data_IF_201995007490
#
_entry.id   IF_201995007490
#
_cell.length_a   1.000
_cell.length_b   1.000
_cell.length_c   1.000
_cell.angle_alpha   90.00
_cell.angle_beta   90.00
_cell.angle_gamma   90.00
#
_symmetry.space_group_name_H-M   'P 1'
#
loop_
_entity.id
_entity.type
_entity.pdbx_description
1 polymer ?
#
# COMPACT_ATOMS: atom_id res chain seq x y z
N UNK A 1 -61.01 -10.51 15.15
CA UNK A 1 -60.03 -11.45 14.49
C UNK A 1 -59.13 -10.22 13.80
N UNK A 2 -58.61 -9.40 14.45
CA UNK A 2 -57.67 -8.39 13.74
C UNK A 2 -56.10 -8.09 14.95
N UNK A 3 -56.38 -8.51 16.26
CA UNK A 3 -55.47 -8.85 17.02
C UNK A 3 -54.28 -9.72 16.77
N UNK A 4 -54.47 -10.77 16.21
CA UNK A 4 -53.35 -11.71 15.84
C UNK A 4 -52.81 -10.79 14.34
N UNK A 5 -53.63 -10.41 13.82
CA UNK A 5 -52.48 -10.04 12.76
C UNK A 5 -51.51 -8.82 12.93
N UNK A 6 -51.80 -7.95 13.88
CA UNK A 6 -50.79 -6.81 14.03
C UNK A 6 -49.26 -7.52 15.24
N UNK A 7 -50.06 -8.23 16.23
CA UNK A 7 -48.48 -9.51 16.47
C UNK A 7 -47.93 -9.68 15.38
N UNK A 8 -48.32 -10.79 14.79
CA UNK A 8 -47.06 -11.08 13.45
C UNK A 8 -46.56 -10.34 12.80
N UNK A 9 -46.95 -9.12 12.45
CA UNK A 9 -46.63 -7.91 11.86
C UNK A 9 -45.45 -7.01 12.76
N UNK A 10 -45.41 -7.49 14.02
CA UNK A 10 -44.56 -6.80 14.96
C UNK A 10 -43.51 -7.62 14.94
N UNK A 11 -43.57 -8.64 15.20
CA UNK A 11 -42.67 -9.79 15.03
C UNK A 11 -41.88 -9.97 13.96
N UNK A 12 -42.22 -9.64 12.93
CA UNK A 12 -41.79 -10.00 11.39
C UNK A 12 -40.65 -8.62 11.59
N UNK A 13 -41.45 -6.81 11.99
CA UNK A 13 -40.48 -5.67 12.03
C UNK A 13 -39.64 -6.16 12.90
N UNK A 14 -39.32 -6.49 14.01
CA UNK A 14 -38.91 -6.89 14.96
C UNK A 14 -37.67 -7.66 14.70
N UNK A 15 -37.83 -8.68 13.92
CA UNK A 15 -37.14 -9.37 13.31
C UNK A 15 -36.20 -8.87 12.13
N UNK A 16 -36.99 -8.06 11.44
CA UNK A 16 -36.09 -7.11 10.03
C UNK A 16 -35.08 -6.23 11.15
N UNK A 17 -35.47 -5.65 12.54
CA UNK A 17 -34.54 -4.65 12.86
C UNK A 17 -33.68 -5.62 13.31
N UNK A 18 -33.58 -7.14 13.85
CA UNK A 18 -32.84 -7.83 14.66
C UNK A 18 -32.10 -8.19 13.74
N UNK A 19 -32.54 -8.36 12.45
CA UNK A 19 -31.25 -8.79 11.88
C UNK A 19 -31.15 -8.16 10.59
N UNK A 20 -31.84 -6.87 10.30
CA UNK A 20 -30.99 -5.85 9.60
C UNK A 20 -29.16 -5.45 10.43
N UNK A 21 -29.04 -5.97 11.13
CA UNK A 21 -27.83 -5.27 12.05
C UNK A 21 -27.22 -6.63 12.11
N UNK A 22 -27.62 -7.92 10.95
CA UNK A 22 -26.03 -8.47 10.67
C UNK A 22 -25.71 -8.24 9.25
N UNK A 23 -25.75 -7.08 8.75
CA UNK A 23 -24.80 -6.31 7.50
C UNK A 23 -23.94 -5.13 8.13
N UNK A 24 -23.28 -5.45 9.18
CA UNK A 24 -22.42 -4.71 9.94
C UNK A 24 -20.98 -5.71 9.77
N UNK A 25 -20.34 -6.46 8.82
CA UNK A 25 -19.16 -7.16 9.19
C UNK A 25 -19.11 -7.23 7.28
N UNK A 26 -19.09 -6.13 6.49
CA UNK A 26 -18.87 -5.52 5.01
C UNK A 26 -17.77 -4.57 5.27
N UNK A 27 -17.03 -4.63 6.56
CA UNK A 27 -15.76 -3.54 5.98
C UNK A 27 -14.09 -4.20 5.89
N UNK A 28 -14.42 -6.06 6.09
CA UNK A 28 -12.93 -6.27 5.83
C UNK A 28 -12.52 -6.36 4.68
N UNK A 29 -13.97 -6.58 3.51
CA UNK A 29 -13.56 -6.98 2.15
C UNK A 29 -13.18 -5.82 1.43
N UNK A 30 -13.14 -4.52 1.42
CA UNK A 30 -13.06 -3.28 1.00
C UNK A 30 -11.72 -2.82 1.62
N UNK A 31 -11.11 -2.71 2.50
CA UNK A 31 -9.97 -2.40 2.78
C UNK A 31 -8.90 -3.08 2.21
N UNK A 32 -8.89 -4.73 2.45
CA UNK A 32 -8.03 -5.93 1.73
C UNK A 32 -7.67 -5.26 0.51
N UNK A 33 -8.99 -4.94 -0.34
CA UNK A 33 -8.46 -4.67 -1.85
C UNK A 33 -7.82 -3.73 -2.31
N UNK A 34 -8.32 -2.51 -1.51
CA UNK A 34 -7.17 -1.43 -1.26
C UNK A 34 -5.83 -1.89 -1.03
N UNK A 35 -5.33 -2.50 -0.15
CA UNK A 35 -4.01 -2.51 0.35
C UNK A 35 -3.17 -3.49 -0.79
N UNK A 36 -4.27 -4.34 -1.20
CA UNK A 36 -3.56 -5.23 -2.63
C UNK A 36 -2.79 -4.44 -3.55
N UNK A 37 -4.32 -3.17 -3.66
CA UNK A 37 -4.21 -2.66 -4.95
C UNK A 37 -2.80 -1.91 -5.56
N UNK A 38 -2.36 -0.91 -4.49
CA UNK A 38 -1.37 -0.34 -3.55
C UNK A 38 -0.33 -0.85 -3.69
N UNK A 39 -0.18 -2.17 -3.09
CA UNK A 39 0.85 -3.17 -3.29
C UNK A 39 1.32 -3.91 -4.74
N UNK A 40 0.33 -3.88 -5.71
CA UNK A 40 0.58 -4.52 -6.90
C UNK A 40 0.96 -3.88 -7.87
N UNK A 41 0.39 -2.41 -7.86
CA UNK A 41 0.41 -1.11 -8.28
C UNK A 41 1.96 -0.45 -8.08
N UNK A 42 2.09 -0.82 -6.96
CA UNK A 42 3.69 -0.26 -6.48
C UNK A 42 5.14 -0.94 -7.36
N UNK A 43 4.59 -2.38 -7.21
CA UNK A 43 5.68 -3.50 -7.45
C UNK A 43 5.78 -3.59 -8.92
N UNK A 44 4.74 -3.20 -9.83
CA UNK A 44 4.67 -3.18 -11.54
C UNK A 44 5.29 -1.87 -11.76
N UNK A 45 4.93 -0.70 -10.95
CA UNK A 45 5.64 0.35 -11.31
C UNK A 45 6.88 0.30 -11.31
N UNK A 46 7.53 -0.02 -9.91
CA UNK A 46 8.98 -0.34 -9.54
C UNK A 46 9.76 -0.94 -10.79
N UNK A 47 8.95 -2.32 -11.06
CA UNK A 47 9.91 -3.15 -11.92
C UNK A 47 10.06 -2.34 -13.48
N UNK A 48 9.25 -1.92 -13.69
CA UNK A 48 9.09 -1.15 -15.02
C UNK A 48 9.82 0.22 -15.13
N UNK A 49 9.78 1.30 -13.88
CA UNK A 49 11.08 2.10 -13.74
C UNK A 49 12.46 1.49 -14.10
N UNK A 50 12.42 0.46 -12.81
CA UNK A 50 13.77 -0.60 -12.56
C UNK A 50 14.41 -0.44 -14.56
N UNK A 51 13.36 -1.50 -15.44
CA UNK A 51 13.69 -1.60 -16.62
C UNK A 51 14.03 -0.36 -17.26
N UNK A 52 13.17 0.60 -17.62
CA UNK A 52 13.35 1.28 -18.56
C UNK A 52 14.53 2.65 -17.76
N UNK A 53 15.05 2.56 -16.90
CA UNK A 53 15.89 2.67 -16.21
C UNK A 53 17.61 2.41 -16.91
N UNK A 54 17.60 1.03 -17.28
CA UNK A 54 18.59 -0.36 -17.42
C UNK A 54 18.64 0.04 -18.86
N UNK A 55 17.57 0.25 -19.28
CA UNK A 55 17.09 0.14 -21.02
C UNK A 55 15.91 0.60 -21.34
N UNK A 56 15.85 1.88 -21.87
CA UNK A 56 15.00 3.32 -22.07
C UNK A 56 14.48 2.46 -23.59
N UNK A 57 14.13 1.51 -24.09
CA UNK A 57 13.74 0.88 -25.31
C UNK A 57 12.35 -0.11 -24.96
N UNK A 58 12.61 -0.54 -23.52
CA UNK A 58 11.45 -1.39 -23.04
C UNK A 58 10.32 -1.08 -23.14
N UNK A 59 9.99 0.28 -22.97
CA UNK A 59 8.05 0.30 -23.19
C UNK A 59 8.04 1.95 -23.60
N UNK A 60 7.20 2.24 -24.59
CA UNK A 60 6.05 2.71 -25.21
C UNK A 60 4.67 3.77 -25.08
N UNK A 61 4.47 2.99 -23.81
CA UNK A 61 2.82 3.76 -23.88
C UNK A 61 2.73 4.68 -22.93
N UNK A 62 3.95 5.14 -21.69
CA UNK A 62 4.14 6.14 -21.06
C UNK A 62 5.13 6.90 -20.52
N UNK A 63 5.14 8.12 -20.76
CA UNK A 63 6.39 8.84 -20.00
C UNK A 63 7.06 8.16 -18.63
N UNK A 64 8.52 8.08 -18.52
CA UNK A 64 9.36 7.58 -17.19
C UNK A 64 9.14 8.27 -16.20
N UNK A 65 9.11 9.96 -16.40
CA UNK A 65 8.80 11.36 -15.22
C UNK A 65 7.09 11.02 -14.76
N UNK A 66 6.28 10.36 -15.72
CA UNK A 66 4.86 10.36 -14.69
C UNK A 66 4.91 8.92 -14.14
N UNK A 67 5.57 7.62 -14.33
CA UNK A 67 5.99 6.33 -13.30
C UNK A 67 6.38 7.03 -12.26
N UNK A 68 7.63 7.69 -12.53
CA UNK A 68 8.48 8.45 -10.83
C UNK A 68 7.46 8.94 -9.95
N UNK A 69 6.76 10.00 -10.69
CA UNK A 69 5.59 10.66 -10.13
C UNK A 69 4.33 9.66 -9.45
N UNK A 70 4.07 8.79 -10.12
CA UNK A 70 3.06 7.19 -9.19
C UNK A 70 3.50 6.97 -8.27
N UNK A 71 4.83 6.77 -8.63
CA UNK A 71 5.44 5.68 -7.81
C UNK A 71 5.65 6.18 -6.39
N UNK A 72 6.39 7.79 -6.44
CA UNK A 72 6.64 8.89 -5.65
C UNK A 72 5.19 8.90 -4.73
N UNK A 73 4.07 9.17 -5.27
CA UNK A 73 2.93 9.08 -4.77
C UNK A 73 2.17 8.15 -3.81
N UNK A 74 2.63 6.90 -4.25
CA UNK A 74 1.84 5.51 -3.62
C UNK A 74 2.55 5.45 -2.80
N UNK A 75 4.03 5.48 -2.56
CA UNK A 75 4.95 5.63 -0.99
C UNK A 75 4.85 6.52 -0.61
N UNK A 76 4.06 7.78 -0.96
CA UNK A 76 3.70 8.91 0.43
C UNK A 76 2.58 8.36 1.01
N UNK A 77 1.41 8.03 0.16
CA UNK A 77 0.14 6.95 0.57
C UNK A 77 0.60 6.41 1.69
N UNK A 78 1.69 5.44 1.72
CA UNK A 78 1.91 4.43 2.45
C UNK A 78 2.54 5.38 3.75
N UNK A 79 3.00 6.25 3.46
CA UNK A 79 4.05 6.62 4.56
C UNK A 79 2.89 7.71 5.35
N UNK A 80 1.75 8.25 4.67
CA UNK A 80 1.01 8.48 5.50
C UNK A 80 -0.27 7.86 6.40
N UNK A 81 -0.32 6.49 5.77
CA UNK A 81 -0.95 5.67 6.35
C UNK A 81 0.03 4.62 8.14
N UNK A 82 1.21 5.02 7.46
CA UNK A 82 1.90 4.32 9.14
C UNK A 82 2.36 5.49 10.02
N UNK A 83 1.57 6.92 9.83
CA UNK A 83 1.50 7.98 10.82
C UNK A 83 0.44 8.49 10.95
N UNK A 84 -0.58 7.47 10.15
CA UNK A 84 -2.34 8.14 11.33
C UNK A 84 -2.23 7.46 12.58
N UNK A 85 -2.94 8.02 13.55
CA UNK A 85 -3.01 7.93 14.93
C UNK A 85 -4.27 6.59 15.15
N UNK A 86 -4.66 6.43 13.66
CA UNK A 86 -5.70 5.70 14.04
C UNK A 86 -5.49 4.18 13.78
N UNK A 87 -5.70 3.30 14.23
CA UNK A 87 -4.79 1.92 13.99
C UNK A 87 -5.00 0.70 13.08
N UNK A 88 -6.69 1.59 12.56
CA UNK A 88 -6.95 0.46 11.34
C UNK A 88 -6.33 1.33 10.06
N UNK A 89 -5.85 2.49 10.02
CA UNK A 89 -5.13 3.06 8.93
C UNK A 89 -3.48 2.74 9.01
N UNK A 90 -3.05 3.24 10.11
CA UNK A 90 -1.79 2.61 10.45
C UNK A 90 -1.47 0.95 10.11
N UNK A 91 -2.48 0.38 10.43
CA UNK A 91 -2.14 -1.44 10.16
C UNK A 91 -2.48 -1.52 8.51
N UNK A 92 -2.50 -1.05 8.11
CA UNK A 92 -2.74 -1.06 6.39
C UNK A 92 -1.49 -0.83 6.04
N UNK A 93 -0.83 0.56 6.66
CA UNK A 93 0.47 0.87 6.43
C UNK A 93 1.37 -0.26 6.51
N UNK A 94 1.59 -0.35 8.39
CA UNK A 94 2.27 -1.34 8.76
C UNK A 94 2.19 -3.30 7.83
N UNK A 95 0.73 -3.53 7.15
CA UNK A 95 1.08 -4.47 6.32
C UNK A 95 1.19 -4.26 5.01
N UNK A 96 1.05 -3.41 4.39
CA UNK A 96 1.70 -3.03 2.73
C UNK A 96 2.96 -2.85 2.98
N UNK A 97 3.58 -2.66 4.19
CA UNK A 97 5.11 -2.36 4.01
C UNK A 97 5.63 -3.29 4.51
N UNK A 98 5.38 -4.52 5.21
CA UNK A 98 5.77 -5.91 5.21
C UNK A 98 5.99 -6.91 3.89
N UNK A 99 4.67 -6.55 3.26
CA UNK A 99 4.79 -7.59 2.19
C UNK A 99 5.39 -6.88 1.30
N UNK A 100 5.71 -5.35 0.78
CA UNK A 100 6.58 -5.04 -0.01
C UNK A 100 8.23 -5.52 0.05
N UNK A 101 8.76 -5.64 2.11
CA UNK A 101 10.09 -5.96 2.46
C UNK A 101 10.03 -7.32 2.16
N UNK A 102 9.11 -8.16 1.93
CA UNK A 102 9.24 -9.23 1.75
C UNK A 102 9.26 -9.99 -0.05
N UNK A 103 8.61 -9.45 -0.64
CA UNK A 103 9.07 -9.88 -1.96
C UNK A 103 9.91 -8.95 -2.35
N UNK A 104 10.78 -8.16 -2.22
CA UNK A 104 12.14 -7.50 -2.73
C UNK A 104 13.06 -6.52 -2.28
N UNK A 105 12.65 -6.01 -1.03
CA UNK A 105 13.01 -5.30 -0.43
C UNK A 105 12.89 -4.13 -0.76
N UNK A 106 12.15 -3.26 -1.72
CA UNK A 106 11.61 -2.30 -2.33
C UNK A 106 12.30 -1.02 -1.81
N UNK A 107 12.56 -0.01 -2.69
CA UNK A 107 12.36 0.14 -4.16
C UNK A 107 13.46 -0.49 -5.01
N UNK A 108 13.40 -0.82 -6.18
CA UNK A 108 14.15 -1.93 -6.86
C UNK A 108 15.01 -1.37 -7.84
N UNK A 109 14.74 0.00 -7.83
CA UNK A 109 15.88 0.93 -8.43
C UNK A 109 16.83 1.94 -7.37
N UNK A 110 16.43 1.93 -6.24
CA UNK A 110 17.14 2.66 -5.45
C UNK A 110 18.83 2.79 -5.21
N UNK A 111 19.08 1.16 -5.39
CA UNK A 111 20.72 1.23 -5.05
C UNK A 111 21.12 0.78 -6.75
N UNK A 112 20.81 1.24 -7.91
CA UNK A 112 21.20 0.88 -9.39
C UNK A 112 22.08 2.22 -9.37
N UNK A 113 23.13 1.60 -10.00
CA UNK A 113 23.90 2.69 -11.17
C UNK A 113 23.20 2.60 -12.18
N UNK A 114 22.80 3.99 -12.45
CA UNK A 114 22.33 4.47 -13.28
C UNK A 114 23.20 4.87 -14.10
N UNK A 115 22.90 4.13 -15.85
CA UNK A 115 24.01 5.47 -16.80
C UNK A 115 22.63 6.47 -17.30
N UNK A 116 22.86 7.55 -16.46
CA UNK A 116 22.13 8.91 -16.95
C UNK A 116 22.78 9.33 -18.59
N UNK A 117 23.49 9.10 -18.88
CA UNK A 117 24.15 9.62 -20.28
C UNK A 117 24.04 8.75 -21.58
N UNK A 118 23.87 7.18 -21.03
CA UNK A 118 23.26 6.58 -22.11
C UNK A 118 21.54 6.97 -22.22
N UNK A 119 20.58 7.34 -20.92
CA UNK A 119 19.83 7.54 -21.37
C UNK A 119 19.12 9.01 -21.63
N UNK A 120 20.06 9.49 -21.64
CA UNK A 120 19.72 11.33 -22.34
C UNK A 120 20.12 11.00 -23.72
N UNK A 121 21.08 10.62 -24.29
CA UNK A 121 21.66 10.09 -25.33
C UNK A 121 20.38 9.24 -26.38
N UNK A 122 20.32 8.69 -25.94
CA UNK A 122 18.80 7.53 -26.44
C UNK A 122 17.58 8.42 -26.69
N UNK A 123 17.36 9.04 -25.41
CA UNK A 123 15.69 10.02 -25.67
C UNK A 123 16.42 11.13 -27.01
N UNK A 124 17.77 11.65 -27.26
CA UNK A 124 18.07 12.94 -27.88
C UNK A 124 17.56 13.82 -26.98
N UNK A 125 17.70 14.15 -25.31
CA UNK A 125 17.41 15.44 -24.89
C UNK A 125 18.32 16.20 -25.14
N UNK A 126 18.03 17.46 -25.42
CA UNK A 126 18.95 18.17 -25.81
C UNK A 126 18.97 19.03 -24.79
N UNK A 127 18.04 19.47 -23.64
CA UNK A 127 17.98 20.05 -22.18
C UNK A 127 18.52 19.14 -21.39
N UNK A 128 19.06 19.47 -20.10
CA UNK A 128 19.30 18.83 -19.23
C UNK A 128 18.58 18.58 -18.08
N UNK A 129 17.22 19.47 -18.32
CA UNK A 129 16.22 19.38 -17.49
C UNK A 129 15.37 18.10 -17.10
N UNK A 130 15.19 17.03 -17.86
CA UNK A 130 14.51 16.16 -17.66
C UNK A 130 15.56 15.36 -16.58
N UNK A 131 16.97 15.40 -17.68
CA UNK A 131 18.05 14.41 -16.62
C UNK A 131 17.97 14.32 -15.16
N UNK A 132 18.03 16.06 -14.69
CA UNK A 132 17.86 16.78 -13.54
C UNK A 132 16.36 16.14 -12.45
N UNK A 133 15.35 16.23 -13.41
CA UNK A 133 14.51 16.02 -12.91
C UNK A 133 14.58 14.34 -12.27
N UNK A 134 14.31 13.55 -13.45
CA UNK A 134 14.83 12.14 -12.82
C UNK A 134 15.44 12.05 -11.67
N UNK A 135 16.58 12.36 -11.82
CA UNK A 135 17.87 11.99 -10.73
C UNK A 135 16.89 12.76 -9.54
N UNK A 136 16.26 14.23 -9.64
CA UNK A 136 15.59 14.33 -8.20
C UNK A 136 14.23 13.87 -7.96
N UNK A 137 13.30 13.26 -8.76
CA UNK A 137 12.52 12.17 -8.22
C UNK A 137 13.45 10.92 -7.46
N UNK A 138 14.04 10.56 -8.21
CA UNK A 138 14.74 9.41 -7.58
C UNK A 138 15.40 9.16 -6.25
N UNK A 139 16.20 10.81 -5.92
CA UNK A 139 16.28 11.16 -4.76
C UNK A 139 15.20 11.22 -3.67
N UNK A 140 14.04 12.18 -3.86
CA UNK A 140 13.02 12.10 -3.22
C UNK A 140 11.98 10.64 -2.69
N UNK A 141 12.12 9.40 -3.89
CA UNK A 141 11.71 8.39 -3.65
C UNK A 141 12.66 7.60 -2.51
N UNK A 142 13.87 8.13 -2.35
CA UNK A 142 14.92 7.45 -1.43
C UNK A 142 14.24 7.97 -0.45
N UNK A 143 14.42 9.15 -0.17
CA UNK A 143 14.09 9.90 0.79
C UNK A 143 12.64 9.53 1.37
N UNK A 144 12.06 9.57 1.07
CA UNK A 144 10.26 8.80 1.61
C UNK A 144 10.74 7.49 2.24
N UNK A 145 11.58 6.29 1.37
CA UNK A 145 11.67 5.17 1.68
C UNK A 145 12.45 5.27 2.86
N UNK A 146 13.33 6.00 3.08
CA UNK A 146 14.44 6.27 4.00
C UNK A 146 12.61 6.16 5.96
N UNK A 147 11.98 7.29 5.14
CA UNK A 147 10.95 7.71 6.51
C UNK A 147 10.46 6.56 7.17
N UNK A 148 9.52 5.62 5.76
CA UNK A 148 9.10 4.81 6.08
C UNK A 148 9.91 3.93 6.49
N UNK A 149 10.99 3.08 6.38
CA UNK A 149 11.78 2.04 7.11
C UNK A 149 12.03 2.84 8.34
N UNK A 150 12.20 4.14 8.58
CA UNK A 150 12.67 4.96 10.19
C UNK A 150 11.12 4.53 11.03
N UNK A 151 10.31 4.32 10.65
CA UNK A 151 8.66 4.39 11.16
C UNK A 151 8.10 3.10 11.62
N UNK A 152 8.84 2.55 10.45
CA UNK A 152 8.11 0.74 10.57
C UNK A 152 9.19 -0.39 11.64
N UNK A 153 10.99 0.28 11.77
CA UNK A 153 11.40 -0.18 12.80
C UNK A 153 11.08 -0.68 14.03
N UNK A 154 9.98 0.35 14.27
CA UNK A 154 9.46 -0.07 15.71
C UNK A 154 8.02 -1.19 15.52
N UNK A 155 8.04 -1.75 14.61
CA UNK A 155 6.24 -2.63 14.22
C UNK A 155 6.95 -3.96 14.23
N UNK A 156 8.17 -4.08 13.67
CA UNK A 156 8.46 -5.67 14.21
C UNK A 156 8.83 -6.67 15.45
N UNK A 157 8.89 -5.52 16.65
CA UNK A 157 9.07 -5.81 17.74
C UNK A 157 7.81 -5.93 18.54
N UNK A 158 6.35 -5.11 18.10
CA UNK A 158 5.06 -4.69 19.04
C UNK A 158 4.26 -6.02 18.69
N UNK A 159 4.25 -6.87 17.44
CA UNK A 159 3.88 -7.79 17.24
C UNK A 159 4.16 -8.87 17.98
N UNK A 160 5.67 -9.36 18.42
CA UNK A 160 5.40 -10.28 19.55
C UNK A 160 4.81 -10.36 20.52
N UNK A 161 4.55 -8.97 21.25
CA UNK A 161 3.64 -8.48 22.41
C UNK A 161 2.46 -8.80 22.16
N UNK A 162 1.86 -8.61 21.06
CA UNK A 162 0.36 -8.91 20.91
C UNK A 162 -0.12 -10.87 20.66
N UNK A 163 0.75 -11.49 20.21
CA UNK A 163 0.64 -13.03 19.82
C UNK A 163 0.44 -13.47 21.27
N UNK A 164 1.23 -12.57 22.46
CA UNK A 164 1.31 -13.64 23.62
C UNK A 164 0.25 -13.80 24.74
N UNK A 165 -1.13 -13.06 24.17
CA UNK A 165 -2.25 -13.04 24.92
C UNK A 165 -3.58 -13.86 24.42
N UNK A 166 -3.32 -15.06 23.33
CA UNK A 166 -3.94 -15.86 23.16
C UNK A 166 -3.94 -17.79 23.18
N UNK A 167 -2.37 -17.56 24.17
CA UNK A 167 -2.31 -18.95 24.37
C UNK A 167 -2.25 -19.44 25.70
N UNK A 168 -2.68 -18.52 26.71
CA UNK A 168 -3.06 -19.57 28.36
C UNK A 168 -4.81 -18.70 28.16
N UNK A 169 -5.18 -20.16 27.49
CA UNK A 169 -6.92 -20.66 28.73
C UNK A 169 -7.44 -21.37 27.52
N UNK A 170 -6.69 -22.72 27.16
CA UNK A 170 -7.40 -23.94 26.56
C UNK A 170 -6.74 -25.04 27.12
N UNK A 171 -6.33 -25.15 28.20
CA UNK A 171 -5.78 -26.76 29.20
C UNK A 171 -6.81 -26.48 30.24
N UNK A 172 -7.67 -26.94 30.21
CA UNK A 172 -8.70 -26.79 31.58
C UNK A 172 -10.40 -27.43 31.39
N UNK A 173 -10.02 -28.90 31.32
CA UNK A 173 -11.21 -29.74 32.03
C UNK A 173 -12.39 -30.30 30.07
#
# INVERSE_FOLDING_TARGET
>A
MLIKTYVVWFYFYLFYILFGFSVCCKHIDYELESSKYIHNRLINLGITIKDRLLDPRTDKDESLMLKLYQYHNLLLEIYEFLRRKDVVEHSKGVKIYKTLIKENGFPPFINMVIDYDYIRNFHNWREEIEMVNIKSYIKEIQKIWKKIQSISKGEDVKESIYYDFSSENENLL
#
